data_IF_631945146476
#
_entry.id   IF_631945146476
#
_cell.length_a   1.000
_cell.length_b   1.000
_cell.length_c   1.000
_cell.angle_alpha   90.00
_cell.angle_beta   90.00
_cell.angle_gamma   90.00
#
_symmetry.space_group_name_H-M   'P 1'
#
loop_
_entity.id
_entity.type
_entity.pdbx_description
1 polymer ?
#
# COMPACT_ATOMS: atom_id res chain seq x y z
N UNK A 1 -36.70 -26.53 8.91
CA UNK A 1 -35.69 -25.40 9.71
C UNK A 1 -35.53 -24.79 8.57
N UNK A 2 -36.11 -23.61 8.38
CA UNK A 2 -35.61 -22.54 7.08
C UNK A 2 -34.10 -21.95 7.46
N UNK A 3 -33.06 -21.71 6.38
CA UNK A 3 -32.47 -21.32 6.92
C UNK A 3 -32.72 -19.73 7.17
N UNK A 4 -31.96 -19.43 8.29
CA UNK A 4 -31.76 -17.97 8.78
C UNK A 4 -31.48 -17.33 7.83
N UNK A 5 -31.76 -16.32 7.51
CA UNK A 5 -31.35 -15.33 6.37
C UNK A 5 -30.69 -14.37 7.40
N UNK A 6 -29.18 -13.97 6.64
CA UNK A 6 -28.65 -12.58 6.85
C UNK A 6 -29.53 -11.69 7.18
N UNK A 7 -28.99 -11.02 8.38
CA UNK A 7 -29.47 -10.11 8.25
C UNK A 7 -29.41 -8.40 7.15
N UNK A 8 -30.75 -7.82 6.78
CA UNK A 8 -30.34 -7.42 5.48
C UNK A 8 -29.77 -6.11 5.79
N UNK A 9 -29.42 -5.75 7.29
CA UNK A 9 -28.21 -4.64 7.75
C UNK A 9 -27.20 -4.65 6.75
N UNK A 10 -26.55 -5.82 7.04
CA UNK A 10 -25.06 -6.26 6.59
C UNK A 10 -24.90 -6.42 5.17
N UNK A 11 -26.11 -6.75 4.62
CA UNK A 11 -25.78 -6.43 2.99
C UNK A 11 -26.00 -5.37 2.31
N UNK A 12 -26.97 -4.08 3.22
CA UNK A 12 -26.80 -2.71 2.70
C UNK A 12 -25.61 -2.15 2.89
N UNK A 13 -24.60 -2.34 4.39
CA UNK A 13 -23.91 -1.94 4.64
C UNK A 13 -22.36 -2.23 3.29
N UNK A 14 -22.73 -3.53 2.54
CA UNK A 14 -21.73 -4.16 1.86
C UNK A 14 -21.85 -3.62 0.72
N UNK A 15 -23.35 -3.12 0.07
CA UNK A 15 -23.83 -2.64 -1.27
C UNK A 15 -23.20 -1.18 -0.92
N UNK A 16 -23.22 -0.31 -0.03
CA UNK A 16 -23.08 1.24 0.09
C UNK A 16 -21.72 1.13 0.00
N UNK A 17 -20.80 0.18 0.57
CA UNK A 17 -19.39 0.59 0.55
C UNK A 17 -18.69 0.35 -1.04
N UNK A 18 -19.35 -0.44 -1.50
CA UNK A 18 -18.83 -1.12 -3.07
C UNK A 18 -19.06 -0.12 -3.76
N UNK A 19 -20.42 0.32 -3.68
CA UNK A 19 -20.65 1.98 -4.69
C UNK A 19 -19.65 3.12 -4.30
N UNK A 20 -19.57 3.68 -2.77
CA UNK A 20 -18.45 4.21 -2.50
C UNK A 20 -17.16 4.03 -3.21
N UNK A 21 -16.76 2.94 -3.44
CA UNK A 21 -15.43 2.96 -3.72
C UNK A 21 -15.23 3.08 -5.27
N UNK A 22 -16.44 2.48 -6.15
CA UNK A 22 -16.33 2.73 -7.73
C UNK A 22 -17.02 4.30 -7.87
N UNK A 23 -17.28 4.87 -7.04
CA UNK A 23 -17.59 6.26 -7.58
C UNK A 23 -16.74 7.29 -7.15
N UNK A 24 -15.88 6.77 -6.31
CA UNK A 24 -14.47 7.55 -5.54
C UNK A 24 -13.25 7.33 -5.68
N UNK A 25 -13.05 5.90 -6.14
CA UNK A 25 -11.85 5.75 -6.35
C UNK A 25 -11.71 5.31 -7.87
N UNK A 26 -10.89 6.53 -8.67
CA UNK A 26 -10.97 5.96 -10.61
C UNK A 26 -10.64 4.25 -11.00
N UNK A 27 -9.53 3.61 -10.02
CA UNK A 27 -8.95 2.41 -10.33
C UNK A 27 -10.35 0.96 -10.60
N UNK A 28 -10.91 1.63 -9.49
CA UNK A 28 -12.66 0.02 -9.72
C UNK A 28 -13.22 0.43 -11.02
N UNK A 29 -13.35 1.36 -11.28
CA UNK A 29 -13.47 1.50 -12.86
C UNK A 29 -12.79 1.25 -13.90
N UNK A 30 -11.23 1.14 -13.74
CA UNK A 30 -10.27 1.18 -14.61
C UNK A 30 -10.51 -0.39 -15.04
N UNK A 31 -10.26 -1.49 -13.97
CA UNK A 31 -9.97 -2.93 -13.96
C UNK A 31 -10.87 -3.81 -14.80
N UNK A 32 -10.52 -4.38 -15.55
CA UNK A 32 -11.23 -5.44 -16.93
C UNK A 32 -11.55 -6.39 -15.79
N UNK A 33 -12.30 -7.72 -16.62
CA UNK A 33 -13.53 -8.72 -16.13
C UNK A 33 -12.48 -9.75 -15.17
N UNK A 34 -11.11 -9.92 -16.16
CA UNK A 34 -9.97 -10.57 -15.54
C UNK A 34 -9.93 -10.29 -14.25
N UNK A 35 -9.11 -9.38 -14.16
CA UNK A 35 -8.74 -8.56 -12.97
C UNK A 35 -9.69 -8.50 -11.70
N UNK A 36 -11.17 -8.09 -12.26
CA UNK A 36 -12.31 -8.39 -11.14
C UNK A 36 -12.00 -10.09 -10.36
N UNK A 37 -12.29 -10.86 -11.21
CA UNK A 37 -11.95 -12.04 -10.92
C UNK A 37 -11.19 -12.87 -10.69
N UNK A 38 -9.77 -12.01 -10.31
CA UNK A 38 -8.49 -12.47 -9.48
C UNK A 38 -9.12 -11.61 -8.11
N UNK A 39 -9.81 -10.77 -8.14
CA UNK A 39 -10.02 -10.27 -6.86
C UNK A 39 -11.31 -10.72 -5.82
N UNK A 40 -12.31 -11.30 -6.52
CA UNK A 40 -12.71 -12.15 -5.64
C UNK A 40 -12.53 -13.53 -5.19
N UNK A 41 -12.83 -13.82 -4.03
CA UNK A 41 -12.18 -14.68 -2.79
C UNK A 41 -13.28 -15.47 -2.88
N UNK A 42 -13.03 -16.89 -2.75
CA UNK A 42 -13.94 -18.14 -1.91
C UNK A 42 -14.66 -18.08 -0.57
N UNK A 43 -15.71 -17.88 -0.42
CA UNK A 43 -16.45 -18.13 0.99
C UNK A 43 -15.87 -19.44 1.72
N UNK A 44 -15.78 -18.65 2.81
CA UNK A 44 -15.10 -19.94 4.12
C UNK A 44 -16.73 -21.04 4.04
N UNK A 45 -15.56 -21.82 3.68
CA UNK A 45 -17.08 -23.42 3.68
C UNK A 45 -16.01 -24.32 4.20
N UNK A 46 -16.42 -25.05 5.15
CA UNK A 46 -16.04 -26.69 5.63
C UNK A 46 -14.68 -26.42 6.35
N UNK A 47 -14.09 -25.52 7.06
CA UNK A 47 -12.85 -25.25 7.54
C UNK A 47 -13.04 -25.32 9.10
N UNK A 48 -14.00 -26.02 9.47
CA UNK A 48 -14.57 -26.47 11.20
C UNK A 48 -13.06 -27.46 11.48
N UNK A 49 -12.76 -26.82 12.42
CA UNK A 49 -11.66 -27.72 13.46
C UNK A 49 -10.32 -28.43 12.59
N UNK A 50 -9.66 -27.56 11.55
CA UNK A 50 -8.68 -27.31 10.57
C UNK A 50 -7.86 -27.25 11.16
N UNK A 51 -6.51 -27.83 11.20
CA UNK A 51 -5.39 -27.03 11.61
C UNK A 51 -4.57 -26.77 10.39
N UNK A 52 -4.05 -25.57 10.18
CA UNK A 52 -3.04 -25.76 9.34
C UNK A 52 -1.77 -24.62 9.84
N UNK A 53 -0.76 -24.89 8.90
CA UNK A 53 0.34 -23.76 9.77
C UNK A 53 0.52 -23.01 9.39
N UNK A 54 -0.14 -22.07 9.21
CA UNK A 54 -0.31 -20.64 9.22
C UNK A 54 -1.12 -20.03 8.44
N UNK A 55 -2.19 -19.07 8.85
CA UNK A 55 -3.18 -18.32 9.21
C UNK A 55 -2.54 -16.80 8.85
N UNK A 56 -2.85 -16.23 7.81
CA UNK A 56 -2.46 -14.52 7.92
C UNK A 56 -4.14 -14.27 7.76
N UNK A 57 -4.38 -13.00 8.33
CA UNK A 57 -5.02 -12.45 8.44
C UNK A 57 -4.98 -10.75 7.81
N UNK A 58 -5.70 -10.59 6.67
CA UNK A 58 -6.19 -9.72 6.00
C UNK A 58 -4.87 -9.94 4.35
N UNK A 59 -6.10 -9.60 3.07
CA UNK A 59 -5.92 -9.55 2.08
C UNK A 59 -5.32 -8.69 1.52
N UNK A 60 -4.74 -8.06 1.99
CA UNK A 60 -4.39 -6.18 1.36
C UNK A 60 -2.38 -6.91 0.93
N UNK A 61 -1.89 -6.11 0.80
CA UNK A 61 -0.93 -6.22 -0.52
C UNK A 61 0.42 -7.05 1.09
N UNK A 62 0.33 -6.81 2.03
CA UNK A 62 0.99 -6.86 3.04
C UNK A 62 0.81 -8.88 3.34
N UNK A 63 -0.64 -8.84 3.64
CA UNK A 63 -0.70 -10.14 3.48
C UNK A 63 -0.67 -11.37 2.73
N UNK A 64 -0.92 -10.83 1.38
CA UNK A 64 -0.62 -11.54 0.37
C UNK A 64 0.89 -12.00 0.42
N UNK A 65 1.75 -10.96 0.59
CA UNK A 65 3.19 -11.07 0.32
C UNK A 65 3.84 -12.28 1.75
N UNK A 66 3.01 -11.85 2.62
CA UNK A 66 3.48 -12.58 3.44
C UNK A 66 2.55 -14.65 3.35
N UNK A 67 1.92 -14.63 2.69
CA UNK A 67 1.11 -15.76 2.36
C UNK A 67 1.79 -16.73 1.19
N UNK A 68 2.03 -15.82 0.19
CA UNK A 68 2.97 -16.17 -0.66
C UNK A 68 4.56 -16.79 0.21
N UNK A 69 5.63 -15.57 0.91
CA UNK A 69 6.75 -15.92 1.17
C UNK A 69 6.34 -17.38 2.59
N UNK A 70 5.33 -17.53 2.85
CA UNK A 70 5.21 -18.53 3.61
C UNK A 70 5.27 -19.85 3.25
N UNK A 71 4.44 -19.74 1.95
CA UNK A 71 3.98 -21.08 0.89
C UNK A 71 5.18 -21.62 0.17
N UNK A 72 5.97 -20.50 -0.22
CA UNK A 72 7.06 -20.69 -0.89
C UNK A 72 8.24 -21.00 -0.18
N UNK A 73 8.05 -21.12 1.24
CA UNK A 73 9.07 -21.74 2.36
C UNK A 73 8.64 -22.99 2.86
N UNK A 74 7.23 -23.69 2.13
CA UNK A 74 6.96 -25.13 2.37
C UNK A 74 5.90 -25.00 3.17
N UNK A 75 5.04 -23.51 3.70
CA UNK A 75 4.08 -23.90 4.56
C UNK A 75 2.98 -24.29 4.24
N UNK A 76 1.56 -24.91 4.94
CA UNK A 76 0.45 -24.82 4.20
C UNK A 76 0.01 -23.72 4.67
N UNK A 77 -0.68 -22.47 3.44
CA UNK A 77 -1.13 -21.71 4.26
C UNK A 77 -2.51 -21.12 3.65
N UNK A 78 -2.80 -20.58 4.79
CA UNK A 78 -4.73 -19.82 4.73
C UNK A 78 -4.76 -18.83 4.86
N UNK A 79 -5.12 -17.49 4.17
CA UNK A 79 -5.58 -16.40 4.19
C UNK A 79 -6.86 -15.63 4.56
N UNK A 80 -7.16 -14.70 5.67
CA UNK A 80 -8.41 -14.59 5.36
C UNK A 80 -8.32 -13.13 5.37
N UNK A 81 -9.67 -12.84 4.27
CA UNK A 81 -10.13 -11.38 4.46
C UNK A 81 -11.76 -11.59 4.80
N UNK A 82 -11.70 -10.34 5.53
CA UNK A 82 -13.14 -9.81 6.37
C UNK A 82 -14.26 -9.61 5.22
N UNK A 83 -13.85 -9.31 3.94
CA UNK A 83 -14.94 -9.17 2.78
C UNK A 83 -14.82 -10.26 1.84
N UNK A 84 -15.34 -10.05 0.86
CA UNK A 84 -15.40 -11.42 -0.33
C UNK A 84 -15.05 -11.14 -1.67
N UNK A 85 -13.75 -9.84 -1.23
CA UNK A 85 -13.53 -9.36 -2.39
C UNK A 85 -12.36 -9.05 -2.00
N UNK A 86 -10.79 -9.12 -2.52
CA UNK A 86 -9.56 -8.02 -2.33
C UNK A 86 -9.76 -6.61 -2.29
N UNK A 87 -9.14 -5.93 -1.82
CA UNK A 87 -8.65 -4.17 -2.54
C UNK A 87 -9.67 -3.67 -1.81
N UNK A 88 -10.44 -3.83 -0.75
CA UNK A 88 -11.60 -3.22 0.41
C UNK A 88 -10.69 -2.20 1.19
N UNK A 89 -9.53 -2.70 1.27
CA UNK A 89 -8.99 -1.88 2.51
C UNK A 89 -7.84 -1.19 1.85
N UNK A 90 -6.89 -0.59 2.34
CA UNK A 90 -6.13 0.67 2.13
C UNK A 90 -5.36 0.53 0.99
N UNK A 91 -4.93 -0.91 0.64
CA UNK A 91 -4.18 -1.27 -0.88
C UNK A 91 -5.11 -0.14 -1.72
N UNK A 92 -6.70 -0.99 -1.99
CA UNK A 92 -7.44 -0.75 -2.86
C UNK A 92 -7.48 1.05 -2.65
N UNK A 93 -7.53 1.79 -2.37
CA UNK A 93 -7.27 3.28 -2.12
C UNK A 93 -6.17 3.67 -2.25
N UNK A 94 -5.01 2.82 -2.35
CA UNK A 94 -3.67 3.83 -2.35
C UNK A 94 -3.63 4.68 -3.81
N UNK A 95 -2.97 5.50 -3.84
CA UNK A 95 -2.59 5.91 -5.07
C UNK A 95 -1.90 5.47 -5.76
N UNK A 96 -1.18 4.25 -5.55
CA UNK A 96 -0.24 3.83 -6.33
C UNK A 96 1.53 4.18 -6.48
N UNK A 97 1.39 4.63 -5.64
CA UNK A 97 2.62 5.23 -5.69
C UNK A 97 3.88 4.27 -5.32
N UNK A 98 5.13 3.92 -6.52
CA UNK A 98 5.85 3.24 -6.08
C UNK A 98 7.08 3.70 -5.97
N UNK A 99 7.79 4.39 -4.56
CA UNK A 99 8.80 4.91 -4.26
C UNK A 99 9.69 4.55 -2.77
N UNK A 100 11.07 4.14 -3.27
CA UNK A 100 11.97 3.43 -2.12
C UNK A 100 11.87 4.37 -0.82
N UNK A 101 12.21 3.19 0.04
CA UNK A 101 11.87 3.48 1.40
C UNK A 101 10.62 3.77 1.98
N UNK A 102 10.71 4.00 3.08
CA UNK A 102 9.63 4.69 4.21
C UNK A 102 9.23 6.26 4.17
N UNK A 103 7.78 6.57 4.69
CA UNK A 103 7.84 8.10 5.03
C UNK A 103 8.19 9.10 5.63
N UNK A 104 9.42 8.32 5.56
CA UNK A 104 10.98 9.56 6.59
C UNK A 104 12.22 9.91 5.39
N UNK A 105 12.82 10.77 5.77
CA UNK A 105 14.21 11.03 4.64
C UNK A 105 15.12 9.77 5.37
N UNK A 106 16.01 9.40 4.53
CA UNK A 106 16.86 8.05 4.80
C UNK A 106 18.07 9.39 5.41
N UNK A 107 18.16 10.45 4.73
CA UNK A 107 19.43 11.21 5.17
C UNK A 107 19.29 12.05 6.97
N UNK A 108 18.22 11.35 7.78
CA UNK A 108 17.68 12.05 8.80
C UNK A 108 17.92 10.21 9.88
N UNK A 109 18.08 9.13 9.06
CA UNK A 109 18.38 8.21 9.95
C UNK A 109 20.18 7.97 10.37
N UNK A 110 20.25 7.53 11.25
CA UNK A 110 21.69 6.99 11.49
C UNK A 110 22.31 6.44 10.63
N UNK A 111 23.54 6.73 9.94
CA UNK A 111 24.10 5.51 8.90
C UNK A 111 24.22 3.98 9.31
N UNK A 112 23.95 3.31 8.83
CA UNK A 112 23.78 1.32 8.89
C UNK A 112 22.79 0.88 9.34
N UNK A 113 21.75 2.55 9.92
CA UNK A 113 20.93 1.87 11.11
C UNK A 113 19.95 0.43 10.16
N UNK A 114 19.56 -0.27 10.97
CA UNK A 114 18.29 -1.59 10.35
C UNK A 114 17.58 -0.70 9.25
N UNK A 115 16.61 0.37 9.84
CA UNK A 115 15.83 1.38 9.01
C UNK A 115 16.11 1.68 7.90
N UNK A 116 17.12 2.23 7.60
CA UNK A 116 17.92 2.49 6.69
C UNK A 116 17.82 1.23 5.24
N UNK A 117 17.85 0.08 5.80
CA UNK A 117 17.78 -0.92 4.98
C UNK A 117 16.51 -1.18 3.76
N UNK A 118 15.43 -0.29 4.58
CA UNK A 118 13.81 -0.30 3.90
C UNK A 118 14.20 0.50 2.41
N UNK A 119 15.63 1.23 1.73
CA UNK A 119 15.67 1.75 1.06
C UNK A 119 16.22 0.58 -0.21
N UNK A 120 17.05 0.22 0.00
CA UNK A 120 17.88 -0.82 -0.87
C UNK A 120 16.52 -2.02 -1.05
N UNK A 121 16.19 -2.62 -0.14
CA UNK A 121 15.19 -3.58 0.10
C UNK A 121 14.00 -3.02 -1.45
N UNK A 122 13.22 -1.86 -0.57
CA UNK A 122 12.01 -1.39 -1.58
C UNK A 122 12.50 -1.02 -3.02
N UNK A 123 13.87 -0.64 -2.74
CA UNK A 123 14.01 -0.48 -4.74
C UNK A 123 13.94 -1.43 -5.84
N UNK A 124 14.63 -2.75 -4.55
CA UNK A 124 14.60 -3.83 -5.08
C UNK A 124 13.33 -4.70 -5.54
N UNK A 125 12.66 -4.60 -4.71
CA UNK A 125 11.14 -4.65 -5.03
C UNK A 125 10.09 -3.88 -5.95
N UNK A 126 10.64 -2.72 -6.08
CA UNK A 126 9.86 -1.75 -7.45
C UNK A 126 10.09 -2.27 -8.25
N UNK A 127 11.83 -2.67 -8.70
CA UNK A 127 12.21 -2.94 -10.10
C UNK A 127 12.08 -4.36 -10.31
N UNK A 128 11.72 -5.30 -9.50
CA UNK A 128 11.25 -6.91 -9.62
C UNK A 128 9.89 -6.86 -10.14
N UNK A 129 8.91 -5.61 -9.03
CA UNK A 129 7.12 -5.77 -9.93
C UNK A 129 7.39 -4.71 -11.30
N UNK A 130 8.01 -3.99 -11.56
CA UNK A 130 8.47 -3.20 -13.12
C UNK A 130 8.76 -4.40 -14.32
N UNK A 131 9.71 -5.31 -13.49
CA UNK A 131 10.16 -6.33 -14.88
C UNK A 131 9.50 -7.42 -15.19
N UNK A 132 8.53 -7.64 -13.99
CA UNK A 132 7.55 -9.31 -13.68
C UNK A 132 6.09 -8.32 -14.65
N UNK A 133 5.76 -6.54 -14.68
CA UNK A 133 4.45 -6.15 -15.26
C UNK A 133 4.98 -6.09 -16.86
N UNK A 134 6.34 -6.48 -17.43
CA UNK A 134 6.80 -6.34 -18.86
C UNK A 134 6.12 -7.65 -19.35
N UNK A 135 6.21 -8.61 -18.33
CA UNK A 135 5.26 -9.86 -19.30
C UNK A 135 4.28 -10.20 -20.11
N UNK A 136 4.39 -10.82 -20.88
CA UNK A 136 3.41 -10.76 -22.13
C UNK A 136 1.49 -11.14 -21.61
N UNK A 137 1.56 -12.01 -20.55
CA UNK A 137 0.81 -12.62 -19.95
C UNK A 137 0.33 -12.13 -18.03
N UNK A 138 0.87 -11.13 -18.40
CA UNK A 138 0.98 -10.50 -16.61
C UNK A 138 -0.19 -9.41 -16.62
N UNK A 139 -0.99 -9.45 -15.27
CA UNK A 139 -2.09 -8.77 -14.44
C UNK A 139 -1.56 -7.27 -14.48
N UNK A 140 -0.20 -7.54 -13.87
CA UNK A 140 0.43 -5.99 -13.20
C UNK A 140 0.69 -4.64 -13.85
N UNK A 141 -0.14 -3.93 -13.84
CA UNK A 141 -0.12 -2.77 -14.25
C UNK A 141 1.38 -1.55 -13.65
N UNK A 142 2.21 -2.19 -13.42
CA UNK A 142 3.39 -0.89 -13.03
C UNK A 142 4.45 -0.72 -13.91
N UNK A 143 4.74 0.74 -13.77
CA UNK A 143 5.80 1.33 -15.02
C UNK A 143 6.28 2.10 -14.13
N UNK A 144 8.40 2.24 -14.48
CA UNK A 144 8.96 3.54 -13.85
C UNK A 144 8.85 4.52 -14.82
N UNK A 145 8.22 5.50 -14.28
CA UNK A 145 8.40 6.96 -14.64
C UNK A 145 9.12 7.81 -14.23
N UNK A 146 10.23 7.71 -13.37
CA UNK A 146 11.27 8.21 -11.97
C UNK A 146 10.06 9.48 -11.48
N UNK A 147 10.64 9.84 -10.28
CA UNK A 147 10.02 10.74 -9.66
C UNK A 147 10.90 12.16 -9.53
N UNK A 148 9.93 13.25 -8.86
CA UNK A 148 10.93 14.23 -8.60
C UNK A 148 10.24 14.89 -7.43
N UNK A 149 11.61 15.05 -6.59
CA UNK A 149 11.38 15.77 -5.23
C UNK A 149 11.42 17.28 -5.47
N UNK A 150 10.82 18.26 -5.47
CA UNK A 150 10.86 19.64 -5.90
C UNK A 150 10.84 20.91 -4.73
N UNK A 151 12.47 21.70 -4.71
CA UNK A 151 12.55 22.83 -3.88
C UNK A 151 12.36 23.30 -4.15
N UNK A 152 11.45 24.71 -3.60
CA UNK A 152 11.47 26.31 -3.89
C UNK A 152 12.09 26.88 -3.12
N UNK A 153 13.01 26.37 -2.35
CA UNK A 153 14.09 27.38 -1.31
C UNK A 153 14.96 26.48 -1.06
N UNK A 154 15.74 27.64 -1.06
CA UNK A 154 17.63 26.87 -0.58
C UNK A 154 17.75 26.13 0.57
N UNK A 155 16.92 25.79 1.60
CA UNK A 155 16.82 24.82 2.41
C UNK A 155 16.45 23.55 2.41
N UNK A 156 14.92 23.84 1.47
CA UNK A 156 14.89 22.55 1.01
C UNK A 156 15.87 22.06 0.02
N UNK A 157 16.36 22.76 -0.77
CA UNK A 157 17.33 22.20 -1.97
C UNK A 157 18.36 21.75 -1.02
N UNK A 158 18.94 22.03 -0.11
CA UNK A 158 19.94 21.34 1.01
C UNK A 158 19.63 20.18 1.29
N UNK A 159 18.45 20.45 1.95
CA UNK A 159 17.57 18.34 2.43
C UNK A 159 17.73 17.77 1.47
N UNK A 160 17.52 18.10 0.00
CA UNK A 160 17.40 17.06 -1.02
C UNK A 160 18.96 16.57 -1.46
N UNK A 161 19.79 17.62 -1.07
CA UNK A 161 21.46 17.11 -1.44
C UNK A 161 21.95 16.26 -0.98
N UNK A 162 21.19 16.20 0.69
CA UNK A 162 21.57 15.33 1.80
C UNK A 162 20.78 14.21 1.31
N UNK A 163 19.94 13.94 1.28
CA UNK A 163 18.76 12.94 0.13
C UNK A 163 19.38 11.88 -0.45
N UNK A 164 19.70 12.75 -1.50
CA UNK A 164 20.84 12.25 -2.40
C UNK A 164 22.14 11.56 -2.34
N UNK A 165 22.35 11.91 -1.32
CA UNK A 165 23.69 12.21 -0.61
C UNK A 165 23.98 10.70 -0.04
N UNK A 166 22.75 10.44 0.62
CA UNK A 166 22.11 9.04 1.57
C UNK A 166 22.00 7.83 0.82
N UNK A 167 21.25 8.27 -0.62
CA UNK A 167 20.36 7.46 -1.23
C UNK A 167 21.52 6.83 -2.11
N UNK A 168 22.37 6.87 -2.24
CA UNK A 168 23.71 7.22 -3.38
C UNK A 168 24.51 6.14 -2.28
N UNK A 169 24.84 6.32 -1.55
CA UNK A 169 25.46 5.40 -0.19
C UNK A 169 25.37 4.13 -0.10
N UNK A 170 24.04 4.07 -0.36
CA UNK A 170 23.44 3.05 -0.45
C UNK A 170 22.86 2.16 -1.82
N UNK A 171 23.09 2.54 -3.00
CA UNK A 171 23.29 1.90 -4.53
C UNK A 171 22.06 2.50 -5.03
N UNK A 172 21.18 3.27 -4.26
CA UNK A 172 19.95 3.59 -4.51
C UNK A 172 20.11 4.58 -5.21
N UNK A 173 19.92 4.75 -6.55
CA UNK A 173 19.82 6.17 -7.63
C UNK A 173 19.17 6.91 -7.63
N UNK A 174 19.81 8.47 -7.43
CA UNK A 174 19.49 9.64 -7.07
C UNK A 174 20.18 10.60 -7.77
N UNK A 175 19.35 11.81 -7.80
CA UNK A 175 20.50 13.00 -8.86
C UNK A 175 20.05 13.93 -8.03
N UNK A 176 20.65 15.00 -8.54
CA UNK A 176 20.16 16.67 -8.55
C UNK A 176 20.33 17.36 -9.23
N UNK A 177 18.89 17.53 -9.75
CA UNK A 177 18.81 18.61 -10.79
C UNK A 177 18.33 19.60 -10.51
N UNK A 178 19.09 21.18 -11.91
CA UNK A 178 17.78 22.09 -12.20
C UNK A 178 17.14 21.71 -12.51
N UNK A 179 16.36 24.02 -12.35
CA UNK A 179 15.13 23.96 -12.94
C UNK A 179 14.89 23.85 -14.59
N UNK A 180 15.70 23.91 -15.16
CA UNK A 180 16.14 23.25 -16.51
C UNK A 180 15.98 21.89 -17.20
N UNK A 181 16.48 20.90 -16.14
CA UNK A 181 16.59 19.75 -15.95
C UNK A 181 14.83 19.06 -16.22
N UNK A 182 14.24 19.87 -14.84
CA UNK A 182 13.01 19.56 -14.61
C UNK A 182 12.10 19.81 -16.01
N UNK A 183 11.85 21.29 -16.57
CA UNK A 183 11.59 21.26 -17.44
C UNK A 183 11.33 20.91 -18.50
N UNK A 184 12.70 20.30 -18.91
CA UNK A 184 13.04 19.70 -20.21
C UNK A 184 12.18 17.91 -19.52
N UNK A 185 12.52 17.28 -18.78
CA UNK A 185 11.72 16.09 -18.49
C UNK A 185 10.24 15.93 -18.60
N UNK A 186 9.38 17.40 -18.20
CA UNK A 186 8.03 17.40 -17.94
C UNK A 186 7.93 18.17 -19.28
N UNK A 187 8.80 18.40 -19.85
CA UNK A 187 7.83 19.21 -22.07
C UNK A 187 7.79 20.25 -21.20
N UNK A 188 7.93 21.21 -20.47
CA UNK A 188 7.82 22.63 -19.75
C UNK A 188 6.20 22.83 -19.27
N UNK A 189 5.57 21.65 -19.16
CA UNK A 189 3.97 21.47 -18.10
C UNK A 189 4.20 21.91 -16.49
N UNK A 190 5.36 21.59 -16.22
CA UNK A 190 5.49 21.60 -14.68
C UNK A 190 5.90 23.22 -14.28
N UNK A 191 5.03 23.41 -13.60
CA UNK A 191 5.92 25.29 -13.16
C UNK A 191 7.04 24.92 -12.51
N UNK A 192 8.05 25.48 -12.98
CA UNK A 192 9.06 25.04 -12.40
C UNK A 192 10.09 26.70 -11.99
N UNK A 193 9.42 28.00 -11.81
CA UNK A 193 9.46 29.02 -11.97
C UNK A 193 10.63 29.84 -10.74
N UNK A 194 10.00 28.98 -9.82
CA UNK A 194 10.77 28.75 -7.79
C UNK A 194 11.32 27.61 -7.67
N UNK A 195 11.68 26.76 -8.68
CA UNK A 195 11.87 25.75 -8.48
C UNK A 195 13.40 25.93 -8.24
N UNK A 196 14.26 25.90 -7.04
CA UNK A 196 15.84 25.92 -6.71
C UNK A 196 16.80 24.73 -6.83
N UNK A 197 16.09 23.54 -6.66
CA UNK A 197 16.45 22.27 -7.34
C UNK A 197 15.48 21.49 -7.06
N UNK A 198 16.13 20.12 -8.02
CA UNK A 198 15.11 19.04 -7.90
C UNK A 198 16.24 17.86 -7.65
N UNK A 199 15.16 16.97 -7.25
CA UNK A 199 16.37 15.62 -6.67
C UNK A 199 15.67 14.65 -7.64
N UNK A 200 16.00 13.93 -8.13
CA UNK A 200 15.83 12.99 -9.34
C UNK A 200 16.24 11.37 -8.75
N UNK A 201 14.74 10.49 -8.95
CA UNK A 201 14.78 9.16 -8.85
C UNK A 201 14.48 8.78 -9.91
N UNK A 202 15.49 7.71 -10.80
CA UNK A 202 15.43 7.35 -11.84
C UNK A 202 14.01 5.91 -12.04
N UNK A 203 14.72 5.20 -10.82
CA UNK A 203 14.24 3.90 -10.35
C UNK A 203 12.79 4.08 -9.61
N UNK A 204 11.80 5.08 -9.72
CA UNK A 204 10.99 5.14 -9.40
C UNK A 204 9.20 5.81 -10.17
N UNK A 205 9.07 5.01 -9.43
CA UNK A 205 6.82 5.04 -10.84
C UNK A 205 5.92 4.76 -9.92
N UNK A 206 5.02 4.12 -10.67
CA UNK A 206 3.46 3.88 -10.07
C UNK A 206 3.20 2.48 -10.59
N UNK A 207 2.34 2.21 -9.82
CA UNK A 207 1.14 0.99 -10.01
C UNK A 207 0.04 0.58 -10.07
N UNK A 208 -1.12 0.47 -10.83
CA UNK A 208 -2.59 0.46 -10.89
C UNK A 208 -2.70 -0.73 -9.41
N UNK A 209 -3.24 -0.17 -7.96
CA UNK A 209 -3.18 -1.05 -7.02
C UNK A 209 -4.15 -2.20 -7.03
N UNK A 210 -5.24 -2.30 -8.07
CA UNK A 210 -5.68 -3.65 -8.08
C UNK A 210 -5.60 -4.40 -8.99
N UNK A 211 -4.75 -3.86 -9.97
CA UNK A 211 -3.70 -5.21 -10.51
C UNK A 211 -2.77 -5.33 -9.90
N UNK A 212 -1.86 -4.74 -9.05
CA UNK A 212 -0.89 -5.82 -7.69
C UNK A 212 -1.33 -6.74 -7.08
N UNK A 213 -2.82 -6.46 -6.14
CA UNK A 213 -3.18 -7.18 -5.92
C UNK A 213 -3.69 -8.64 -6.74
N UNK A 214 -4.52 -8.74 -7.66
CA UNK A 214 -4.67 -9.48 -8.54
C UNK A 214 -3.85 -10.09 -9.13
N UNK A 215 -2.72 -9.80 -9.11
CA UNK A 215 -1.63 -10.49 -9.55
C UNK A 215 -0.88 -11.22 -8.36
N UNK A 216 -1.02 -10.97 -7.27
CA UNK A 216 -0.20 -11.14 -5.91
C UNK A 216 -1.02 -12.68 -5.47
N UNK A 217 -2.65 -12.17 -5.71
CA UNK A 217 -3.62 -13.26 -5.61
C UNK A 217 -3.59 -14.36 -6.35
N UNK A 218 -3.04 -14.30 -8.04
CA UNK A 218 -2.90 -15.20 -8.85
C UNK A 218 -1.62 -16.29 -8.56
N UNK A 219 -0.78 -15.57 -8.09
CA UNK A 219 0.68 -16.16 -7.67
C UNK A 219 0.46 -17.28 -6.76
N UNK A 220 -0.71 -16.42 -5.57
CA UNK A 220 -0.91 -16.97 -4.40
C UNK A 220 -1.51 -18.31 -4.45
N UNK A 221 -2.99 -18.36 -5.17
CA UNK A 221 -3.42 -19.33 -5.69
C UNK A 221 -2.48 -20.34 -6.88
N UNK A 222 -1.83 -20.08 -7.76
CA UNK A 222 -0.85 -20.95 -8.51
C UNK A 222 0.20 -21.81 -7.30
N UNK A 223 0.28 -21.33 -5.98
CA UNK A 223 1.26 -22.15 -4.97
C UNK A 223 0.94 -22.59 -4.30
N UNK A 224 -0.59 -22.99 -4.20
CA UNK A 224 -1.69 -23.47 -3.40
C UNK A 224 -1.82 -22.47 -1.86
N UNK A 225 -1.96 -21.69 -2.06
CA UNK A 225 -2.43 -20.69 -0.79
C UNK A 225 -3.60 -20.85 -0.85
N UNK A 226 -4.69 -20.86 0.04
CA UNK A 226 -6.22 -20.89 0.32
C UNK A 226 -6.46 -19.74 0.59
N UNK A 227 -7.24 -18.55 -0.42
CA UNK A 227 -7.70 -17.47 -0.14
C UNK A 227 -9.27 -17.31 0.07
N UNK A 228 -9.53 -17.01 1.14
CA UNK A 228 -11.07 -17.10 1.59
C UNK A 228 -11.49 -15.37 1.57
N UNK A 229 -12.47 -15.29 1.31
CA UNK A 229 -13.59 -14.11 1.44
C UNK A 229 -14.68 -14.27 2.34
N UNK A 230 -15.01 -13.36 3.12
CA UNK A 230 -15.92 -13.23 4.21
C UNK A 230 -15.85 -13.44 5.42
N UNK A 231 -14.66 -13.96 5.56
CA UNK A 231 -13.79 -14.50 6.80
C UNK A 231 -13.28 -12.99 7.95
N UNK A 232 -14.31 -12.76 8.10
CA UNK A 232 -13.44 -11.88 9.63
C UNK A 232 -13.67 -12.53 11.03
N UNK A 233 -12.15 -12.54 11.37
CA UNK A 233 -11.66 -12.88 12.36
C UNK A 233 -12.10 -11.69 13.55
N UNK A 234 -12.71 -11.96 14.16
CA UNK A 234 -13.15 -11.38 15.52
C UNK A 234 -12.14 -11.47 16.85
N UNK A 235 -11.54 -12.81 16.89
CA UNK A 235 -10.67 -12.56 17.94
C UNK A 235 -9.57 -13.65 17.61
N UNK A 236 -8.19 -14.03 18.28
CA UNK A 236 -7.39 -14.76 18.24
C UNK A 236 -6.59 -15.14 19.19
N UNK A 237 -6.35 -16.14 19.74
CA UNK A 237 -5.65 -16.59 20.91
C UNK A 237 -4.44 -17.72 21.21
N UNK A 238 -3.43 -17.34 22.03
CA UNK A 238 -2.17 -18.21 21.75
C UNK A 238 -2.51 -19.51 22.85
N UNK A 239 -2.44 -20.52 22.49
CA UNK A 239 -2.83 -21.48 23.40
C UNK A 239 -1.45 -22.45 23.64
N UNK A 240 -1.00 -22.46 24.91
CA UNK A 240 -0.09 -23.28 25.01
C UNK A 240 -0.46 -24.58 25.50
N UNK A 241 -0.13 -25.75 24.85
CA UNK A 241 -0.02 -27.36 24.98
C UNK A 241 1.10 -28.06 24.83
N UNK A 242 1.39 -29.28 24.49
CA UNK A 242 2.52 -29.88 24.08
C UNK A 242 2.95 -29.45 22.64
N UNK A 243 1.80 -29.24 21.76
CA UNK A 243 2.78 -28.21 20.72
C UNK A 243 1.52 -27.02 20.95
N UNK A 244 2.04 -25.87 20.60
CA UNK A 244 1.36 -24.47 20.96
C UNK A 244 1.16 -23.68 19.62
N UNK A 245 -0.32 -23.41 19.87
CA UNK A 245 -1.22 -22.87 18.70
C UNK A 245 -1.72 -22.13 18.83
N UNK A 246 -2.19 -21.00 17.48
CA UNK A 246 -3.48 -20.08 17.57
C UNK A 246 -4.75 -20.51 17.56
N UNK A 247 -5.85 -20.41 18.40
CA UNK A 247 -7.01 -20.58 17.95
C UNK A 247 -7.54 -18.94 17.67
N UNK A 248 -8.09 -19.30 16.43
CA UNK A 248 -8.72 -18.16 15.97
C UNK A 248 -9.92 -18.41 15.47
N UNK A 249 -11.04 -17.32 16.07
CA UNK A 249 -12.64 -17.28 15.83
C UNK A 249 -12.85 -16.45 14.51
N UNK A 250 -14.01 -16.77 13.96
CA UNK A 250 -14.74 -15.58 12.84
C UNK A 250 -15.63 -15.04 13.50
N UNK A 251 -16.11 -14.79 12.78
CA UNK A 251 -17.16 -13.41 13.41
C UNK A 251 -18.87 -14.11 12.72
N UNK A 252 -18.87 -15.54 12.25
CA UNK A 252 -20.00 -16.37 12.53
C UNK A 252 -19.91 -17.70 13.38
N UNK A 253 -18.65 -17.57 13.77
CA UNK A 253 -18.52 -18.65 15.30
C UNK A 253 -17.66 -19.70 14.60
N UNK A 254 -17.15 -19.31 12.94
CA UNK A 254 -16.46 -20.62 12.69
C UNK A 254 -15.03 -20.60 13.46
N UNK A 255 -14.61 -22.01 14.02
CA UNK A 255 -13.09 -22.12 14.62
C UNK A 255 -11.81 -22.77 13.90
N UNK A 256 -10.90 -22.04 14.01
CA UNK A 256 -9.90 -22.35 13.25
C UNK A 256 -8.53 -22.49 14.05
N UNK A 257 -7.74 -23.87 13.80
CA UNK A 257 -6.87 -23.79 14.62
C UNK A 257 -4.95 -23.25 13.78
N UNK A 258 -4.34 -23.25 13.67
CA UNK A 258 -2.49 -22.68 13.36
C UNK A 258 -1.66 -22.76 13.81
N UNK A 259 -0.83 -23.46 13.37
CA UNK A 259 0.89 -23.27 14.07
C UNK A 259 1.05 -22.12 14.29
N UNK A 260 1.19 -21.19 13.32
CA UNK A 260 1.53 -19.86 12.92
C UNK A 260 0.88 -18.69 12.97
N UNK A 261 0.87 -17.39 13.05
CA UNK A 261 -0.24 -16.15 13.08
C UNK A 261 0.58 -15.55 12.17
N UNK A 262 0.27 -14.60 11.54
CA UNK A 262 0.43 -13.12 10.55
C UNK A 262 -0.73 -12.49 10.48
N UNK A 263 -0.83 -11.63 11.27
CA UNK A 263 -1.74 -10.38 11.67
C UNK A 263 -1.22 -9.46 10.12
N UNK A 264 -2.03 -9.41 9.20
CA UNK A 264 -2.00 -8.16 8.28
C UNK A 264 -3.03 -7.07 8.19
N UNK A 265 -3.98 -6.83 9.26
CA UNK A 265 -5.27 -6.53 8.70
C UNK A 265 -5.21 -5.11 8.46
N UNK A 266 -3.96 -4.65 8.64
CA UNK A 266 -3.28 -2.81 8.27
C UNK A 266 -4.12 -1.81 9.02
N UNK A 267 -4.38 -0.67 8.90
CA UNK A 267 -5.08 0.11 9.67
C UNK A 267 -6.43 0.48 10.22
N UNK A 268 -7.29 -0.94 9.85
CA UNK A 268 -8.44 -1.43 10.58
C UNK A 268 -8.82 -1.67 12.19
N UNK A 269 -7.08 -1.99 12.64
CA UNK A 269 -7.42 -2.62 13.95
C UNK A 269 -7.38 -1.64 14.64
N UNK A 270 -6.52 -0.71 14.43
CA UNK A 270 -6.25 0.80 15.13
C UNK A 270 -5.82 1.97 14.32
N UNK A 271 -6.56 2.48 13.23
CA UNK A 271 -6.05 4.13 12.54
C UNK A 271 -5.74 5.10 13.42
N UNK A 272 -4.84 5.67 13.07
CA UNK A 272 -4.41 6.88 14.09
C UNK A 272 -4.43 7.94 13.37
N UNK A 273 -4.61 8.12 11.99
CA UNK A 273 -4.56 9.11 10.86
C UNK A 273 -5.37 9.02 9.74
N UNK A 274 -5.78 10.07 8.58
CA UNK A 274 -6.19 10.00 7.33
C UNK A 274 -5.55 10.77 6.84
N UNK A 275 -5.41 9.86 5.57
CA UNK A 275 -4.68 10.84 4.08
C UNK A 275 -6.08 11.21 3.39
N UNK A 276 -5.80 12.18 2.04
CA UNK A 276 -6.56 12.89 1.19
C UNK A 276 -6.01 12.36 -0.12
N UNK A 277 -6.41 12.40 -0.87
CA UNK A 277 -6.25 12.02 -2.33
C UNK A 277 -7.48 12.84 -3.10
N UNK A 278 -7.31 13.39 -4.88
CA UNK A 278 -7.90 13.58 -6.02
C UNK A 278 -7.70 13.41 -6.86
N UNK A 279 -8.08 13.38 -7.93
CA UNK A 279 -8.18 13.11 -9.14
C UNK A 279 -8.76 14.13 -10.32
N UNK A 280 -7.79 14.64 -10.57
CA UNK A 280 -8.19 15.39 -11.99
C UNK A 280 -8.39 15.00 -13.16
N UNK A 281 -8.96 15.69 -14.41
CA UNK A 281 -8.40 15.27 -15.86
C UNK A 281 -7.37 15.96 -16.04
N UNK A 282 -6.72 15.05 -16.68
CA UNK A 282 -5.53 15.11 -16.89
C UNK A 282 -4.44 14.51 -18.51
N UNK A 283 -4.08 15.20 -19.78
CA UNK A 283 -3.59 14.24 -20.66
C UNK A 283 -2.14 14.68 -20.50
N UNK A 284 -1.08 14.03 -19.81
CA UNK A 284 -0.18 14.22 -19.37
C UNK A 284 0.46 12.30 -19.72
N UNK A 285 1.82 12.92 -20.47
CA UNK A 285 2.25 11.93 -21.46
C UNK A 285 2.58 10.60 -20.34
N UNK A 286 2.68 9.54 -20.62
CA UNK A 286 2.82 8.23 -20.09
C UNK A 286 4.14 8.29 -19.30
N UNK A 287 5.06 8.68 -20.14
CA UNK A 287 6.68 8.67 -19.13
C UNK A 287 6.47 10.46 -17.91
N UNK A 288 5.35 10.64 -18.15
CA UNK A 288 5.50 11.89 -16.86
C UNK A 288 6.04 10.99 -15.56
N UNK A 289 6.82 11.87 -14.91
CA UNK A 289 7.16 11.49 -13.89
C UNK A 289 6.12 11.59 -12.80
N UNK A 290 6.84 10.63 -11.50
CA UNK A 290 5.74 11.19 -10.04
C UNK A 290 6.51 12.82 -10.27
N UNK A 291 6.05 13.47 -9.08
CA UNK A 291 6.76 14.59 -8.10
C UNK A 291 6.03 15.19 -6.95
N UNK A 292 6.41 15.46 -6.41
CA UNK A 292 6.00 15.71 -4.57
C UNK A 292 6.70 17.36 -4.90
N UNK A 293 6.01 17.70 -3.57
CA UNK A 293 6.58 19.07 -2.85
C UNK A 293 7.86 18.39 -2.06
N UNK A 294 9.14 19.11 -1.76
CA UNK A 294 9.84 19.43 -0.88
C UNK A 294 9.83 20.14 0.12
N UNK A 295 8.38 20.83 0.29
CA UNK A 295 8.42 21.79 1.24
C UNK A 295 8.34 20.55 2.49
N UNK A 296 8.94 21.09 3.74
CA UNK A 296 8.80 20.24 4.86
C UNK A 296 7.14 19.99 5.52
N UNK A 297 6.29 20.86 5.34
CA UNK A 297 4.92 20.23 5.97
C UNK A 297 3.97 20.00 4.85
N UNK A 298 4.05 19.88 3.79
CA UNK A 298 3.17 19.45 2.49
C UNK A 298 3.66 18.67 1.97
N UNK A 299 3.64 17.32 2.29
CA UNK A 299 3.69 15.78 1.42
C UNK A 299 2.42 16.00 0.56
N UNK A 300 2.91 16.63 -0.99
CA UNK A 300 1.71 16.23 -1.84
C UNK A 300 2.62 15.23 -3.05
N UNK A 301 2.06 14.21 -3.15
CA UNK A 301 2.23 13.56 -3.97
C UNK A 301 1.32 13.08 -5.12
N UNK A 302 2.25 13.34 -6.31
CA UNK A 302 1.59 14.07 -7.87
C UNK A 302 1.88 12.57 -8.42
N UNK A 303 0.83 12.07 -8.96
CA UNK A 303 0.97 11.12 -10.06
C UNK A 303 0.02 11.14 -11.37
N UNK A 304 1.27 11.00 -11.93
CA UNK A 304 0.42 10.49 -13.63
C UNK A 304 -0.51 9.69 -13.90
N UNK A 305 -1.37 9.66 -15.08
CA UNK A 305 -2.17 8.88 -15.65
C UNK A 305 -2.14 8.85 -16.98
N UNK A 306 -2.15 8.31 -17.88
CA UNK A 306 -2.82 8.38 -19.12
C UNK A 306 -3.50 9.53 -18.97
N UNK A 307 -4.90 9.31 -18.32
CA UNK A 307 -5.71 10.63 -18.80
C UNK A 307 -6.41 11.29 -17.30
N UNK A 308 -5.63 10.76 -16.34
CA UNK A 308 -5.46 11.82 -14.87
C UNK A 308 -4.74 12.00 -14.39
N UNK A 309 -4.54 13.17 -13.74
CA UNK A 309 -3.46 13.19 -12.44
C UNK A 309 -4.45 12.94 -11.32
N UNK A 310 -3.43 12.03 -9.97
CA UNK A 310 -4.30 11.64 -8.93
C UNK A 310 -2.88 12.22 -7.75
N UNK A 311 -3.58 13.19 -7.16
CA UNK A 311 -3.19 13.73 -5.83
C UNK A 311 -3.43 13.32 -4.61
N UNK A 312 -2.42 13.04 -3.76
CA UNK A 312 -2.62 12.56 -2.51
C UNK A 312 -1.70 12.94 -1.47
N UNK A 313 -1.88 12.80 -0.17
CA UNK A 313 -0.92 13.27 0.98
C UNK A 313 -1.35 14.58 1.77
N UNK A 314 -0.41 15.36 2.05
CA UNK A 314 -0.47 16.91 2.29
C UNK A 314 -0.28 15.87 4.28
N UNK A 315 -0.68 17.04 5.02
CA UNK A 315 -1.23 16.67 6.49
C UNK A 315 -2.00 15.71 6.93
N UNK A 316 -2.00 15.02 7.68
CA UNK A 316 -2.67 13.81 8.01
C UNK A 316 -3.72 14.54 9.03
N UNK A 317 -5.01 13.84 8.63
CA UNK A 317 -6.33 14.21 9.24
C UNK A 317 -6.95 13.33 10.11
N UNK A 318 -8.35 13.57 10.88
CA UNK A 318 -8.88 12.80 11.63
C UNK A 318 -9.31 11.86 11.22
N UNK A 319 -9.42 10.82 11.98
CA UNK A 319 -9.70 9.04 11.51
C UNK A 319 -11.10 9.57 11.31
N UNK A 320 -11.55 8.79 10.03
CA UNK A 320 -13.14 8.38 9.71
C UNK A 320 -13.65 10.26 9.29
N UNK A 321 -12.70 11.01 9.11
CA UNK A 321 -12.68 12.25 8.37
C UNK A 321 -13.63 13.64 9.69
N UNK A 322 -14.39 14.30 9.05
CA UNK A 322 -15.22 15.30 9.84
C UNK A 322 -15.37 16.90 9.30
N UNK A 323 -16.37 17.50 9.78
CA UNK A 323 -16.43 18.86 9.39
C UNK A 323 -15.46 19.84 8.64
N UNK A 324 -14.53 19.30 8.77
CA UNK A 324 -13.45 20.34 8.46
C UNK A 324 -12.08 19.53 7.21
N UNK A 325 -12.65 18.39 6.49
CA UNK A 325 -12.35 17.81 5.55
C UNK A 325 -11.79 18.65 4.13
N UNK A 326 -12.48 19.21 3.86
CA UNK A 326 -12.39 19.82 2.73
C UNK A 326 -11.64 21.04 2.80
N UNK A 327 -11.65 21.10 3.85
CA UNK A 327 -9.89 22.06 4.17
C UNK A 327 -8.28 21.33 3.04
N UNK A 328 -8.48 19.95 3.31
CA UNK A 328 -7.20 19.33 3.23
C UNK A 328 -7.33 18.79 1.32
N UNK A 329 -8.54 18.64 0.80
CA UNK A 329 -8.96 18.98 -0.42
C UNK A 329 -8.68 19.66 -1.24
N UNK A 330 -8.95 21.10 -0.27
CA UNK A 330 -8.44 22.48 -1.28
C UNK A 330 -7.08 22.92 -0.98
N UNK A 331 -6.59 22.12 -0.06
CA UNK A 331 -4.95 22.42 -0.27
C UNK A 331 -4.24 21.33 -1.23
N UNK A 332 -4.42 20.34 -1.43
CA UNK A 332 -4.44 19.48 -2.28
C UNK A 332 -4.17 19.53 -3.82
N UNK A 333 -5.99 20.42 -4.00
CA UNK A 333 -6.28 20.72 -5.11
C UNK A 333 -5.26 22.29 -5.35
N UNK A 334 -4.95 23.41 -4.71
CA UNK A 334 -4.21 24.36 -4.22
C UNK A 334 -2.33 24.39 -5.12
N UNK A 335 -2.27 22.80 -4.26
CA UNK A 335 -0.61 22.47 -5.08
C UNK A 335 -1.18 21.59 -6.51
N UNK A 336 -1.91 21.06 -6.69
CA UNK A 336 -1.84 20.79 -8.33
C UNK A 336 -2.11 22.18 -9.03
N UNK A 337 -2.77 22.64 -8.49
CA UNK A 337 -2.84 24.16 -9.65
C UNK A 337 -1.41 24.93 -9.52
N UNK A 338 -0.96 24.73 -8.61
CA UNK A 338 0.70 25.30 -8.47
C UNK A 338 1.50 24.97 -9.41
N UNK A 339 1.77 23.39 -9.70
CA UNK A 339 2.45 22.37 -10.01
C UNK A 339 2.05 22.68 -11.52
N UNK A 340 1.18 22.52 -11.75
CA UNK A 340 0.40 22.57 -13.23
C UNK A 340 -0.74 23.57 -13.34
N UNK A 341 -0.48 24.70 -13.90
CA UNK A 341 -1.25 25.32 -14.69
C UNK A 341 -2.83 25.10 -14.90
N UNK A 342 -2.51 24.12 -15.52
CA UNK A 342 -3.53 23.96 -17.02
C UNK A 342 -4.69 23.32 -16.18
N UNK A 343 -4.93 22.90 -14.80
CA UNK A 343 -5.62 22.79 -14.12
C UNK A 343 -6.47 23.70 -13.05
N UNK A 344 -5.72 25.00 -13.47
CA UNK A 344 -6.47 26.36 -12.74
C UNK A 344 -7.67 26.56 -12.94
N UNK A 345 -9.09 26.36 -12.33
CA UNK A 345 -10.57 26.48 -12.38
C UNK A 345 -10.80 25.04 -12.72
N UNK A 346 -10.23 23.92 -13.13
CA UNK A 346 -10.80 22.71 -13.19
C UNK A 346 -11.49 21.46 -11.41
N UNK A 347 -12.18 21.47 -11.35
CA UNK A 347 -12.73 20.72 -10.13
C UNK A 347 -12.19 19.08 -10.70
N UNK A 348 -12.16 18.65 -9.45
CA UNK A 348 -11.50 16.94 -9.00
C UNK A 348 -13.05 16.25 -9.69
N UNK A 349 -12.41 14.79 -10.74
CA UNK A 349 -13.28 14.26 -10.70
C UNK A 349 -13.91 13.35 -9.54
N UNK A 350 -12.60 12.84 -8.52
CA UNK A 350 -12.96 12.12 -7.58
C UNK A 350 -11.80 12.40 -6.20
N UNK A 351 -12.93 12.51 -5.10
CA UNK A 351 -12.11 12.80 -3.80
C UNK A 351 -12.51 11.53 -2.56
N UNK A 352 -11.48 11.15 -2.05
CA UNK A 352 -11.31 9.76 -1.25
C UNK A 352 -10.37 10.55 -0.24
N UNK A 353 -10.89 9.76 1.01
CA UNK A 353 -9.91 9.36 2.44
C UNK A 353 -9.67 8.57 2.56
N UNK A 354 -8.57 8.09 3.57
CA UNK A 354 -8.06 6.61 3.43
C UNK A 354 -7.58 6.83 5.11
N UNK A 355 -8.18 6.09 6.25
CA UNK A 355 -7.79 5.69 6.99
C UNK A 355 -6.61 5.35 7.47
N UNK A 356 -5.48 5.49 8.22
CA UNK A 356 -3.87 4.58 8.58
C UNK A 356 -3.72 4.29 9.71
N UNK A 357 -2.64 3.77 9.83
CA UNK A 357 -2.31 3.38 11.11
C UNK A 357 -0.87 3.95 11.47
N UNK A 358 0.07 4.95 11.48
CA UNK A 358 1.30 5.63 11.73
C UNK A 358 2.07 5.07 12.74
N UNK A 359 3.17 4.53 13.35
CA UNK A 359 3.90 4.68 14.46
C UNK A 359 4.60 5.61 14.60
N UNK A 360 4.92 6.37 15.65
CA UNK A 360 5.67 7.55 16.56
C UNK A 360 6.59 7.65 16.29
N UNK A 361 7.37 6.45 15.55
CA UNK A 361 8.57 6.93 15.01
C UNK A 361 8.47 6.65 13.16
N UNK A 362 7.35 6.59 12.65
CA UNK A 362 7.10 6.74 11.18
C UNK A 362 7.91 5.51 10.43
N UNK A 363 8.36 4.61 11.51
CA UNK A 363 8.84 3.26 10.99
C UNK A 363 7.76 1.99 10.95
N UNK A 364 7.44 1.23 9.81
CA UNK A 364 6.95 0.45 9.84
C UNK A 364 7.69 -1.10 10.69
N UNK A 365 6.93 -1.76 10.97
CA UNK A 365 7.73 -2.65 11.67
C UNK A 365 6.99 -4.41 12.11
N UNK A 366 7.79 -5.04 12.04
CA UNK A 366 7.50 -6.44 12.57
C UNK A 366 7.56 -6.47 14.47
N UNK A 367 5.99 -6.45 14.71
CA UNK A 367 5.73 -7.11 16.25
C UNK A 367 5.47 -8.14 16.12
N UNK A 368 6.37 -8.87 17.55
CA UNK A 368 6.04 -10.17 18.07
C UNK A 368 4.26 -10.73 18.86
N UNK A 369 4.04 -11.53 18.11
CA UNK A 369 2.53 -11.68 19.05
C UNK A 369 2.89 -12.71 19.56
N UNK A 370 2.07 -13.47 20.94
CA UNK A 370 2.18 -14.43 21.68
C UNK A 370 3.65 -14.80 22.46
N UNK A 371 3.46 -15.54 23.09
CA UNK A 371 5.12 -16.10 23.49
C UNK A 371 5.51 -17.68 23.50
N UNK A 372 4.92 -18.16 22.87
CA UNK A 372 5.21 -20.23 22.98
C UNK A 372 4.96 -20.34 21.15
N UNK A 373 3.85 -19.60 20.40
CA UNK A 373 3.61 -20.42 19.05
C UNK A 373 4.33 -19.34 18.30
N UNK A 374 4.55 -19.59 17.18
CA UNK A 374 4.99 -18.18 15.97
C UNK A 374 4.07 -17.75 15.92
N UNK A 375 4.06 -16.05 15.67
CA UNK A 375 3.20 -15.19 15.88
C UNK A 375 3.70 -13.75 15.67
N UNK A 376 3.22 -12.97 14.45
CA UNK A 376 3.87 -11.72 13.83
C UNK A 376 2.60 -10.99 13.50
N UNK A 377 2.69 -8.65 13.95
CA UNK A 377 1.95 -8.68 13.35
C UNK A 377 2.41 -7.61 12.37
N UNK A 378 1.75 -7.11 11.29
CA UNK A 378 2.27 -5.81 10.50
C UNK A 378 1.84 -4.67 10.81
N UNK A 379 2.53 -3.95 11.58
CA UNK A 379 2.41 -2.24 11.66
C UNK A 379 2.92 -1.31 11.39
N UNK A 380 2.45 -0.13 11.84
CA UNK A 380 2.65 0.95 10.75
C UNK A 380 3.09 1.49 9.37
N UNK A 381 2.92 1.21 8.48
CA UNK A 381 3.11 1.21 6.91
C UNK A 381 2.73 2.90 6.60
N UNK A 382 2.00 3.17 7.02
CA UNK A 382 1.67 4.83 7.12
C UNK A 382 1.22 5.21 5.69
N UNK A 383 1.48 5.92 4.96
CA UNK A 383 1.06 6.76 4.00
C UNK A 383 1.75 5.89 2.20
N UNK A 384 2.73 5.69 2.43
CA UNK A 384 3.94 4.75 1.46
C UNK A 384 3.81 3.39 1.62
N UNK A 385 2.83 2.63 1.96
CA UNK A 385 2.81 1.61 2.69
C UNK A 385 2.87 0.38 1.41
N UNK A 386 2.52 0.47 0.29
CA UNK A 386 2.97 -0.81 -1.21
C UNK A 386 4.48 -1.70 -0.68
N UNK A 387 5.26 -0.44 -0.50
CA UNK A 387 6.45 -1.36 -0.68
C UNK A 387 7.10 -2.04 0.58
N UNK A 388 6.73 -1.12 1.05
CA UNK A 388 7.10 -1.76 3.08
C UNK A 388 6.24 -2.87 3.23
N UNK A 389 5.41 -3.27 2.56
CA UNK A 389 4.38 -3.77 3.34
C UNK A 389 4.35 -5.46 2.56
N UNK A 390 5.58 -5.00 1.13
CA UNK A 390 5.28 -5.98 0.50
C UNK A 390 7.05 -6.79 1.21
N UNK A 391 7.69 -5.94 1.39
CA UNK A 391 8.88 -6.32 2.28
C UNK A 391 8.70 -7.28 3.53
N UNK A 392 8.09 -6.21 4.38
CA UNK A 392 7.57 -7.06 5.77
C UNK A 392 6.62 -8.00 5.57
N UNK A 393 5.61 -8.30 4.68
CA UNK A 393 4.99 -9.69 4.19
C UNK A 393 5.95 -10.31 3.73
N UNK A 394 6.60 -10.72 3.41
CA UNK A 394 7.68 -11.38 3.04
C UNK A 394 8.71 -11.53 4.12
N UNK A 395 9.16 -11.07 4.71
CA UNK A 395 9.99 -11.37 6.31
C UNK A 395 9.13 -11.97 7.16
N UNK A 396 7.85 -11.76 7.61
CA UNK A 396 7.05 -12.04 8.26
C UNK A 396 6.75 -13.56 7.72
N UNK A 397 6.28 -13.60 6.48
CA UNK A 397 5.79 -15.33 5.96
C UNK A 397 7.36 -16.14 6.14
N UNK A 398 8.31 -15.83 5.55
CA UNK A 398 9.10 -16.68 5.52
C UNK A 398 10.16 -16.77 7.14
N UNK A 399 9.85 -15.97 8.21
CA UNK A 399 10.19 -16.00 9.83
C UNK A 399 9.65 -17.06 10.45
N UNK A 400 7.96 -16.81 10.02
CA UNK A 400 6.79 -18.07 10.25
C UNK A 400 7.20 -19.39 9.81
N UNK A 401 7.41 -19.40 8.82
CA UNK A 401 7.79 -20.80 8.73
C UNK A 401 8.81 -21.42 8.58
N UNK A 402 10.08 -20.59 8.98
CA UNK A 402 11.40 -21.18 9.50
C UNK A 402 11.00 -21.56 10.93
N UNK A 403 10.67 -20.52 11.23
CA UNK A 403 9.99 -21.08 12.87
C UNK A 403 9.22 -22.68 13.30
N UNK A 404 8.53 -22.32 12.42
CA UNK A 404 7.55 -23.98 12.04
C UNK A 404 8.73 -25.19 11.92
N UNK A 405 9.54 -25.08 11.31
CA UNK A 405 10.52 -25.88 10.68
C UNK A 405 11.44 -26.37 11.35
N UNK A 406 12.17 -25.57 12.63
CA UNK A 406 12.85 -25.62 13.57
C UNK A 406 12.44 -26.18 14.86
#
# INVERSE_FOLDING_TARGET
MEPEQLPQQTLQLQTSHDEYLHKNIPWWGDINAEVRAELHLAPVRELQDRVVDVVVIGGGVAGLSAALSACEAGAEVLLLEATEGLGRGATGRNAGILSAGINMGLADLAPGSPTAQFWPETSRQLLDLVQEARREDSLLQAHLTGSLSLAESTHAARTLAREVKARTALSVRAELWTAEQVAEQTQGRLNTAQVVKAMWLPDEGRVQPLTLLAYLARKARQLGVHLLGGARVSSYAEYAGAVSTWHIMLADGTRLEARGLLNAVGPTAQPNARIYALAFAAALPSTFPLFWDASPYTYADYRAGSDRLTVSGGRYGKVGGGRHEDKYYQRLAQGAHHWLPELVGQEPLYQWGVDLAVSADMVPHLRPLGQCAPGLAIEGLGALGILPGLVLGQRGGAQIAHQLSS
#
